data_IF_462700736374
#
_entry.id   IF_462700736374
#
_cell.length_a   1.000
_cell.length_b   1.000
_cell.length_c   1.000
_cell.angle_alpha   90.00
_cell.angle_beta   90.00
_cell.angle_gamma   90.00
#
_symmetry.space_group_name_H-M   'P 1'
#
loop_
_entity.id
_entity.type
_entity.pdbx_description
1 polymer ?
#
# COMPACT_ATOMS: atom_id res chain seq x y z
N UNK A 1 19.76 -30.67 -54.17
CA UNK A 1 20.48 -29.72 -53.56
C UNK A 1 19.63 -28.78 -52.88
N UNK A 2 18.78 -28.73 -52.33
CA UNK A 2 18.30 -27.15 -52.10
C UNK A 2 18.74 -26.62 -50.81
N UNK A 3 18.59 -25.17 -50.87
CA UNK A 3 19.28 -24.45 -49.52
C UNK A 3 17.68 -24.39 -48.78
N UNK A 4 17.80 -24.95 -47.53
CA UNK A 4 16.55 -24.33 -46.77
C UNK A 4 17.10 -22.63 -46.36
N UNK A 5 16.20 -22.16 -46.80
CA UNK A 5 16.21 -20.40 -45.99
C UNK A 5 15.73 -20.32 -44.34
N UNK A 6 16.85 -20.16 -43.54
CA UNK A 6 16.06 -19.95 -42.02
C UNK A 6 15.79 -18.55 -42.02
N UNK A 7 15.12 -18.40 -42.43
CA UNK A 7 14.49 -17.05 -41.56
C UNK A 7 14.30 -17.01 -40.17
N UNK A 8 15.87 -16.36 -39.65
CA UNK A 8 15.66 -15.88 -38.56
C UNK A 8 14.69 -14.58 -38.22
N UNK A 9 13.65 -15.38 -37.43
CA UNK A 9 12.60 -13.78 -36.73
C UNK A 9 13.11 -13.27 -35.71
N UNK A 10 13.62 -11.54 -36.19
CA UNK A 10 14.15 -11.22 -35.49
C UNK A 10 13.17 -10.73 -34.32
N UNK A 11 13.33 -11.30 -32.75
CA UNK A 11 11.98 -11.06 -31.80
C UNK A 11 12.21 -9.83 -31.72
N UNK A 12 11.19 -9.04 -31.77
CA UNK A 12 11.11 -7.71 -30.99
C UNK A 12 10.81 -8.11 -29.48
N UNK A 13 11.60 -7.83 -28.49
CA UNK A 13 11.44 -7.85 -27.54
C UNK A 13 11.12 -6.40 -27.39
N UNK A 14 9.96 -6.64 -27.08
CA UNK A 14 8.57 -5.25 -26.39
C UNK A 14 9.04 -5.29 -24.54
N UNK A 15 9.80 -4.12 -24.90
CA UNK A 15 9.96 -3.92 -23.52
C UNK A 15 8.80 -3.84 -22.72
N UNK A 16 8.17 -4.70 -21.77
CA UNK A 16 6.83 -4.51 -20.99
C UNK A 16 6.95 -3.23 -19.89
N UNK A 17 6.45 -2.08 -20.54
CA UNK A 17 6.31 -1.33 -19.45
C UNK A 17 5.48 -1.65 -18.37
N UNK A 18 5.24 -0.71 -16.97
CA UNK A 18 4.70 -0.68 -16.12
C UNK A 18 3.07 -0.38 -17.01
N UNK A 19 2.03 -0.75 -16.03
CA UNK A 19 0.83 -0.10 -16.16
C UNK A 19 0.89 1.16 -15.96
N UNK A 20 -0.18 1.72 -16.83
CA UNK A 20 -0.12 3.24 -16.50
C UNK A 20 -0.64 3.49 -15.10
N UNK A 21 -1.08 2.85 -14.50
CA UNK A 21 -1.70 3.22 -13.13
C UNK A 21 -1.82 2.26 -11.81
N UNK A 22 -1.28 2.60 -10.60
CA UNK A 22 -1.27 1.85 -9.75
C UNK A 22 -2.38 0.15 -9.17
N UNK A 23 -3.43 1.40 -9.36
CA UNK A 23 -4.97 0.36 -9.60
C UNK A 23 -4.95 -0.62 -10.28
N UNK A 24 -4.71 -0.15 -11.75
CA UNK A 24 -4.54 -1.02 -12.67
C UNK A 24 -2.99 -1.98 -12.73
N UNK A 25 -1.85 -1.83 -12.25
CA UNK A 25 -1.33 -2.47 -11.62
C UNK A 25 -1.44 -3.23 -10.40
N UNK A 26 -2.04 -3.26 -9.71
CA UNK A 26 -3.00 -4.11 -8.77
C UNK A 26 -3.61 -5.08 -8.75
N UNK A 27 -4.31 -4.63 -10.29
CA UNK A 27 -5.50 -5.35 -10.74
C UNK A 27 -4.68 -6.23 -11.81
N UNK A 28 -3.63 -6.06 -12.59
CA UNK A 28 -2.74 -6.87 -13.29
C UNK A 28 -1.84 -8.39 -12.48
N UNK A 29 -1.32 -7.41 -11.21
CA UNK A 29 -1.31 -8.56 -10.04
C UNK A 29 -1.59 -9.61 -9.40
N UNK A 30 -3.37 -8.99 -9.22
CA UNK A 30 -4.50 -9.91 -8.50
C UNK A 30 -4.62 -10.61 -9.78
N UNK A 31 -4.79 -10.10 -11.06
CA UNK A 31 -5.01 -11.85 -11.97
C UNK A 31 -3.84 -12.52 -11.94
N UNK A 32 -3.03 -12.42 -12.63
CA UNK A 32 -1.66 -12.59 -13.32
C UNK A 32 -0.23 -13.38 -12.08
N UNK A 33 -0.55 -12.40 -11.06
CA UNK A 33 0.60 -12.44 -10.24
C UNK A 33 2.30 -12.46 -10.59
N UNK A 34 1.95 -11.41 -11.91
CA UNK A 34 2.91 -11.11 -12.92
C UNK A 34 4.16 -10.58 -12.01
N UNK A 35 5.30 -10.70 -12.21
CA UNK A 35 6.74 -10.39 -11.49
C UNK A 35 7.56 -8.89 -12.10
N UNK A 36 6.41 -8.30 -13.37
CA UNK A 36 6.69 -6.86 -13.56
C UNK A 36 5.88 -6.10 -12.62
N UNK A 37 4.68 -6.50 -12.56
CA UNK A 37 3.36 -6.03 -11.66
C UNK A 37 4.28 -5.69 -10.21
N UNK A 38 4.22 -6.75 -9.67
CA UNK A 38 5.20 -6.58 -7.91
C UNK A 38 6.86 -5.40 -8.28
N UNK A 39 7.52 -5.40 -9.35
CA UNK A 39 8.73 -4.43 -9.57
C UNK A 39 8.00 -3.02 -9.72
N UNK A 40 7.17 -3.03 -10.54
CA UNK A 40 6.69 -1.71 -10.38
C UNK A 40 6.17 -1.27 -9.38
N UNK A 41 5.35 -1.94 -8.80
CA UNK A 41 4.68 -1.58 -7.15
C UNK A 41 5.17 -1.16 -6.61
N UNK A 42 6.85 -2.18 -6.58
CA UNK A 42 7.71 -1.58 -5.41
C UNK A 42 8.85 -0.91 -5.28
N UNK A 43 9.03 0.17 -7.28
CA UNK A 43 9.49 1.23 -7.10
C UNK A 43 8.55 2.47 -7.26
N UNK A 44 7.58 2.36 -7.08
CA UNK A 44 6.24 3.61 -6.63
C UNK A 44 6.18 3.60 -5.25
N UNK A 45 6.36 4.82 -4.29
CA UNK A 45 6.23 5.41 -3.11
C UNK A 45 4.83 5.29 -2.94
N UNK A 46 3.86 5.88 -4.14
CA UNK A 46 2.32 5.56 -3.06
C UNK A 46 1.85 4.47 -3.46
N UNK A 47 2.38 3.36 -3.59
CA UNK A 47 2.01 2.13 -4.09
C UNK A 47 1.47 1.36 -2.86
N UNK A 48 2.32 2.09 -1.38
CA UNK A 48 1.75 1.42 -0.41
C UNK A 48 0.50 1.90 0.82
N UNK A 49 0.52 2.74 0.31
CA UNK A 49 -1.10 3.35 0.45
C UNK A 49 -2.60 2.42 -0.33
N UNK A 50 -2.06 2.61 -1.34
CA UNK A 50 -2.83 1.72 -2.36
C UNK A 50 -3.20 0.28 -2.07
N UNK A 51 -1.90 -0.57 -2.00
CA UNK A 51 -2.12 -2.16 -1.49
C UNK A 51 -3.06 -1.98 0.06
N UNK A 52 -2.18 -1.37 0.79
CA UNK A 52 -2.99 -1.22 2.53
C UNK A 52 -4.97 -0.80 1.98
N UNK A 53 -5.19 -0.09 1.13
CA UNK A 53 -6.26 0.12 1.04
C UNK A 53 -7.06 -0.79 0.26
N UNK A 54 -6.61 -1.64 -0.78
CA UNK A 54 -6.66 -3.02 -1.09
C UNK A 54 -7.07 -3.96 -0.63
N UNK A 55 -5.97 -4.26 0.53
CA UNK A 55 -6.47 -5.28 1.61
C UNK A 55 -7.36 -5.14 2.48
N UNK A 56 -7.87 -4.06 2.56
CA UNK A 56 -8.98 -3.49 3.62
C UNK A 56 -10.51 -3.98 2.48
N UNK A 57 -10.22 -4.26 1.54
CA UNK A 57 -11.59 -4.27 0.44
C UNK A 57 -12.12 -5.67 0.42
N UNK A 58 -13.01 -5.56 0.98
CA UNK A 58 -14.09 -6.81 1.03
C UNK A 58 -14.01 -7.63 -0.36
N UNK A 59 -14.13 -6.94 -1.58
CA UNK A 59 -13.91 -7.28 -3.09
C UNK A 59 -13.14 -7.77 -3.41
N UNK A 60 -11.45 -8.29 -2.33
CA UNK A 60 -10.25 -8.70 -2.52
C UNK A 60 -10.42 -9.93 -3.05
N UNK A 61 -10.09 -10.27 -4.13
CA UNK A 61 -10.06 -11.72 -5.27
C UNK A 61 -8.47 -12.90 -4.11
N UNK A 62 -7.50 -11.71 -4.23
CA UNK A 62 -6.41 -12.52 -3.90
C UNK A 62 -5.70 -12.08 -2.95
N UNK A 63 -5.67 -11.82 -1.53
CA UNK A 63 -4.76 -10.71 -0.52
C UNK A 63 -3.61 -11.54 -0.24
N UNK A 64 -3.49 -13.02 -0.40
CA UNK A 64 -2.23 -13.23 -0.58
C UNK A 64 -0.96 -12.50 -1.45
N UNK A 65 -1.79 -12.44 -2.63
CA UNK A 65 -0.70 -11.23 -3.52
C UNK A 65 -0.58 -10.33 -3.35
N UNK A 66 -1.66 -9.24 -3.00
CA UNK A 66 -1.59 -8.08 -2.57
C UNK A 66 -0.36 -7.99 -0.99
N UNK A 67 -0.83 -8.67 0.27
CA UNK A 67 -0.11 -8.91 1.28
C UNK A 67 1.22 -8.53 0.68
N UNK A 68 1.75 -10.04 -0.70
CA UNK A 68 3.15 -10.11 -0.59
C UNK A 68 3.38 -9.01 -1.34
N UNK A 69 2.65 -8.10 -2.56
CA UNK A 69 2.95 -7.27 -2.82
C UNK A 69 3.57 -6.09 -2.12
N UNK A 70 2.78 -5.96 -0.89
CA UNK A 70 3.22 -4.82 0.02
C UNK A 70 4.37 -5.33 1.07
N UNK A 71 4.33 -6.33 1.27
CA UNK A 71 5.99 -6.82 1.78
C UNK A 71 7.29 -6.76 0.84
N UNK A 72 6.72 -7.15 -0.64
CA UNK A 72 7.93 -6.50 -1.37
C UNK A 72 8.15 -5.27 -0.78
N UNK A 73 7.29 -4.22 -1.40
CA UNK A 73 7.36 -2.65 -1.42
C UNK A 73 7.57 -2.22 -0.18
N UNK A 74 7.74 -2.77 1.08
CA UNK A 74 8.32 -2.39 2.24
C UNK A 74 9.71 -2.88 1.96
N UNK A 75 10.13 -3.99 1.83
CA UNK A 75 11.65 -4.42 1.72
C UNK A 75 12.29 -3.45 0.84
N UNK A 76 12.08 -2.59 -0.17
CA UNK A 76 12.50 -1.47 -0.37
C UNK A 76 12.86 -0.10 0.18
N UNK A 77 12.25 -0.13 1.13
CA UNK A 77 12.08 0.84 2.22
C UNK A 77 12.46 0.76 3.82
N UNK A 78 13.21 -0.16 4.00
CA UNK A 78 13.60 -0.77 5.59
C UNK A 78 13.94 0.31 6.14
N UNK A 79 14.47 1.77 5.83
CA UNK A 79 14.89 2.62 6.73
C UNK A 79 14.01 3.91 7.20
N UNK A 80 12.47 3.23 6.85
CA UNK A 80 11.68 4.23 7.67
C UNK A 80 10.87 3.42 8.37
N UNK A 81 10.29 3.81 9.25
CA UNK A 81 9.20 3.26 10.41
C UNK A 81 8.05 2.95 9.87
N UNK A 82 7.83 1.54 10.10
CA UNK A 82 6.64 0.79 9.76
C UNK A 82 5.11 1.08 10.83
N UNK A 83 4.41 1.98 10.09
CA UNK A 83 2.93 2.38 10.45
C UNK A 83 1.99 1.10 11.26
N UNK A 84 1.90 1.45 12.20
CA UNK A 84 0.78 0.28 12.90
C UNK A 84 -0.73 -0.45 11.67
N UNK A 85 -1.15 0.69 11.40
CA UNK A 85 -1.68 0.10 9.77
C UNK A 85 -1.09 -0.90 9.18
N UNK A 86 -0.33 -0.94 8.57
CA UNK A 86 0.83 -1.69 7.17
C UNK A 86 0.72 -2.85 8.05
N UNK A 87 1.58 -2.97 9.51
CA UNK A 87 2.03 -3.96 9.74
C UNK A 87 0.69 -4.75 10.31
N UNK A 88 -0.89 -4.14 10.53
CA UNK A 88 -1.97 -4.87 10.34
C UNK A 88 -2.48 -5.29 9.21
N UNK A 89 -1.73 -4.82 8.40
CA UNK A 89 -2.31 -5.27 6.87
C UNK A 89 -1.41 -6.43 6.50
N UNK A 90 -0.57 -6.91 6.96
CA UNK A 90 0.34 -8.05 6.39
C UNK A 90 -0.68 -9.36 6.85
N UNK A 91 -0.28 -10.30 6.07
CA UNK A 91 -0.52 -11.73 6.34
C UNK A 91 -0.04 -12.56 7.74
N UNK A 92 0.15 -13.28 7.63
CA UNK A 92 1.23 -13.66 8.81
C UNK A 92 2.18 -14.31 8.37
N UNK A 93 2.09 -14.98 6.93
CA UNK A 93 3.42 -15.16 6.06
C UNK A 93 4.30 -14.20 5.97
N UNK A 94 3.98 -12.96 5.78
CA UNK A 94 4.78 -11.97 5.04
C UNK A 94 4.82 -11.03 6.46
N UNK A 95 4.42 -11.19 7.73
CA UNK A 95 4.52 -10.40 8.54
C UNK A 95 6.55 -11.27 8.63
N UNK A 96 6.80 -12.46 8.71
CA UNK A 96 7.32 -12.94 8.85
C UNK A 96 8.75 -12.73 7.96
N UNK A 97 7.67 -12.89 6.47
CA UNK A 97 9.09 -12.18 5.44
C UNK A 97 9.74 -10.91 5.69
N UNK A 98 9.00 -10.00 6.02
CA UNK A 98 9.13 -8.70 6.59
C UNK A 98 10.55 -8.54 7.29
N UNK A 99 10.08 -9.09 8.75
CA UNK A 99 10.88 -9.41 9.88
C UNK A 99 12.00 -10.11 9.66
N UNK A 100 11.94 -11.02 8.61
CA UNK A 100 13.26 -11.62 8.11
C UNK A 100 14.21 -11.19 6.85
N UNK A 101 13.64 -10.37 6.56
CA UNK A 101 13.76 -9.09 5.81
C UNK A 101 15.23 -7.80 6.36
N UNK A 102 14.11 -7.56 7.40
CA UNK A 102 14.58 -6.65 8.71
C UNK A 102 16.22 -7.03 8.71
N UNK A 103 15.78 -8.10 9.16
CA UNK A 103 17.32 -9.08 9.64
C UNK A 103 18.53 -8.98 8.31
N UNK A 104 17.88 -9.73 7.23
CA UNK A 104 18.68 -10.08 6.04
C UNK A 104 19.24 -8.61 5.56
N UNK A 105 18.48 -7.57 5.70
CA UNK A 105 19.45 -5.90 5.60
C UNK A 105 20.23 -6.32 6.28
N UNK A 106 20.89 -6.48 7.47
CA UNK A 106 22.04 -6.80 8.32
C UNK A 106 23.02 -7.82 7.85
N UNK A 107 22.90 -8.79 6.77
CA UNK A 107 23.36 -10.09 6.68
C UNK A 107 22.71 -10.94 7.52
N UNK A 108 21.98 -11.08 8.05
CA UNK A 108 21.25 -12.70 8.28
C UNK A 108 20.88 -13.29 7.10
N UNK A 109 21.51 -14.77 7.28
CA UNK A 109 21.22 -15.54 6.12
C UNK A 109 19.71 -16.14 6.73
N UNK A 110 18.39 -15.84 5.84
CA UNK A 110 17.38 -16.14 6.01
C UNK A 110 17.12 -17.85 6.75
N UNK A 111 16.37 -18.12 7.61
CA UNK A 111 16.05 -19.60 7.84
C UNK A 111 14.88 -20.64 6.83
N UNK A 112 14.53 -19.39 6.16
CA UNK A 112 13.82 -19.61 5.11
C UNK A 112 13.97 -19.45 4.01
N UNK A 113 13.98 -21.14 3.03
CA UNK A 113 14.53 -20.88 1.97
C UNK A 113 13.45 -19.99 0.57
N UNK A 114 12.11 -20.12 1.20
CA UNK A 114 11.77 -18.77 0.02
C UNK A 114 11.81 -17.41 0.09
N UNK A 115 12.06 -17.44 1.61
CA UNK A 115 12.24 -15.60 2.02
C UNK A 115 13.80 -15.40 1.20
N UNK A 116 14.71 -16.61 1.05
CA UNK A 116 16.20 -16.41 0.47
C UNK A 116 15.74 -16.42 -0.72
N UNK A 117 15.49 -16.86 -1.60
CA UNK A 117 14.93 -16.60 -3.45
C UNK A 117 14.40 -15.32 -3.92
N UNK A 118 13.64 -14.63 -2.37
CA UNK A 118 13.01 -12.82 -2.50
C UNK A 118 14.15 -11.78 -2.07
N UNK A 119 14.88 -12.32 -1.53
CA UNK A 119 15.83 -11.42 -0.87
C UNK A 119 17.49 -11.48 -2.06
N UNK A 120 17.62 -12.50 -2.43
CA UNK A 120 18.35 -12.57 -3.53
C UNK A 120 18.35 -11.94 -4.85
N UNK A 121 16.60 -11.44 -5.76
CA UNK A 121 16.70 -10.29 -5.90
C UNK A 121 16.90 -9.04 -5.61
N UNK A 122 16.65 -8.76 -4.21
CA UNK A 122 17.09 -7.56 -3.89
C UNK A 122 18.51 -7.08 -3.79
N UNK A 123 19.46 -5.96 -4.31
CA UNK A 123 20.59 -5.39 -4.61
C UNK A 123 21.42 -4.98 -3.37
N UNK A 124 20.46 -4.94 -2.38
CA UNK A 124 20.76 -4.50 -1.33
C UNK A 124 21.28 -6.04 -0.47
N UNK A 125 20.72 -7.38 -0.52
CA UNK A 125 20.71 -8.07 0.36
C UNK A 125 22.50 -9.35 0.03
N UNK A 126 22.75 -8.95 0.89
CA UNK A 126 24.45 -9.87 1.12
C UNK A 126 24.70 -10.58 2.17
N UNK A 127 24.32 -11.51 2.41
CA UNK A 127 24.51 -12.47 3.62
C UNK A 127 25.98 -12.32 3.81
N UNK A 128 26.52 -12.57 5.41
CA UNK A 128 27.15 -12.54 6.16
C UNK A 128 26.82 -14.00 7.41
N UNK A 129 27.95 -14.61 6.78
CA UNK A 129 27.88 -15.86 8.22
C UNK A 129 28.57 -15.44 9.59
N UNK A 130 28.59 -14.44 9.62
CA UNK A 130 29.36 -13.70 10.96
C UNK A 130 28.31 -12.86 11.52
N UNK A 131 26.97 -13.07 11.17
CA UNK A 131 25.88 -12.07 11.78
C UNK A 131 25.77 -12.46 13.09
N UNK A 132 25.66 -11.25 14.20
CA UNK A 132 24.70 -11.17 15.38
C UNK A 132 23.80 -10.29 15.46
N UNK A 133 22.91 -10.56 16.18
CA UNK A 133 21.74 -9.33 16.54
C UNK A 133 22.16 -8.40 16.61
N UNK A 134 23.22 -8.60 17.59
CA UNK A 134 24.19 -7.13 18.10
C UNK A 134 23.84 -5.81 16.81
N UNK A 135 23.93 -5.96 15.45
CA UNK A 135 23.78 -4.71 14.22
C UNK A 135 22.57 -4.53 13.97
N UNK A 136 21.37 -4.96 15.07
CA UNK A 136 20.13 -4.68 14.36
C UNK A 136 20.13 -3.46 15.31
N UNK A 137 19.96 -1.81 14.72
CA UNK A 137 19.88 -0.67 15.56
C UNK A 137 18.39 -0.66 16.21
N UNK A 138 18.08 0.20 16.75
CA UNK A 138 16.88 0.78 17.55
C UNK A 138 15.60 0.74 16.96
N UNK A 139 15.62 1.29 15.20
CA UNK A 139 14.47 1.20 14.44
C UNK A 139 14.59 -0.45 13.77
N UNK A 140 15.47 -0.99 13.62
CA UNK A 140 15.20 -2.29 13.48
C UNK A 140 14.13 -3.24 14.16
N UNK A 141 14.89 -2.99 15.48
CA UNK A 141 14.07 -3.96 16.64
C UNK A 141 12.37 -3.27 16.93
N UNK A 142 12.24 -1.96 16.76
CA UNK A 142 11.06 -1.42 16.90
C UNK A 142 9.98 -1.66 15.53
N UNK A 143 10.64 -1.85 14.36
CA UNK A 143 9.85 -2.02 13.15
C UNK A 143 9.60 -3.90 13.46
N UNK A 144 10.71 -4.97 13.62
CA UNK A 144 10.45 -6.81 13.98
C UNK A 144 9.65 -6.28 15.41
N UNK A 145 9.43 -5.81 16.31
CA UNK A 145 8.59 -5.61 17.15
C UNK A 145 6.74 -5.34 16.57
N UNK A 146 6.79 -4.40 15.79
CA UNK A 146 6.13 -3.68 15.35
C UNK A 146 4.84 -4.99 14.42
N UNK A 147 5.86 -5.62 13.86
CA UNK A 147 5.07 -6.98 12.91
C UNK A 147 5.16 -7.83 13.18
N UNK A 148 5.91 -8.45 14.37
CA UNK A 148 5.82 -9.65 15.12
C UNK A 148 4.32 -9.45 16.00
N UNK A 149 3.95 -8.48 16.49
CA UNK A 149 2.82 -7.52 17.36
C UNK A 149 2.01 -6.66 16.97
N UNK A 150 1.28 -6.64 16.02
CA UNK A 150 0.84 -5.91 15.01
C UNK A 150 -0.06 -4.73 15.90
N UNK A 151 -0.09 -3.62 16.78
CA UNK A 151 -0.92 -3.19 17.75
C UNK A 151 -2.71 -3.07 17.46
N UNK A 152 -3.44 -2.82 18.13
CA UNK A 152 -4.96 -3.28 17.90
C UNK A 152 -5.07 -1.91 17.00
N UNK A 153 -6.11 -1.69 15.86
CA UNK A 153 -6.62 -0.45 15.67
C UNK A 153 -7.35 0.19 17.48
N UNK A 154 -6.54 0.91 17.77
CA UNK A 154 -7.00 2.15 18.83
C UNK A 154 -8.64 2.31 18.65
N UNK A 155 -9.77 1.90 18.95
CA UNK A 155 -11.00 2.42 19.13
C UNK A 155 -10.78 3.69 18.53
N UNK A 156 -11.88 4.02 17.50
CA UNK A 156 -12.03 5.53 17.39
C UNK A 156 -11.90 6.22 18.55
N UNK A 157 -11.03 7.15 18.12
CA UNK A 157 -10.70 8.27 19.56
C UNK A 157 -11.86 8.35 19.38
N UNK A 158 -12.99 8.72 20.63
CA UNK A 158 -13.82 9.15 20.75
C UNK A 158 -14.06 10.24 19.93
N UNK A 159 -14.60 10.94 19.61
CA UNK A 159 -14.26 12.34 18.86
C UNK A 159 -14.72 13.01 20.08
N UNK A 160 -14.07 13.82 20.21
CA UNK A 160 -13.50 14.95 21.58
C UNK A 160 -15.28 15.11 21.95
N UNK A 161 -16.09 14.25 22.86
CA UNK A 161 -17.03 14.54 23.04
C UNK A 161 -17.28 15.73 22.99
N UNK A 162 -18.52 16.50 21.78
CA UNK A 162 -18.76 17.73 21.71
C UNK A 162 -19.32 18.70 23.24
N UNK A 163 -19.23 17.54 24.30
CA UNK A 163 -19.94 17.94 25.70
C UNK A 163 -18.87 18.77 26.43
N UNK A 164 -17.78 18.51 26.01
CA UNK A 164 -16.39 19.71 26.85
C UNK A 164 -15.62 20.78 26.05
N UNK A 165 -16.45 21.28 25.08
CA UNK A 165 -15.98 22.11 24.48
C UNK A 165 -17.03 23.27 24.63
N UNK A 166 -18.29 23.31 25.97
CA UNK A 166 -19.07 24.59 25.80
C UNK A 166 -18.69 25.07 27.21
N UNK A 167 -17.41 24.70 27.98
CA UNK A 167 -17.21 25.20 29.00
C UNK A 167 -15.73 25.88 29.38
N UNK A 168 -15.70 26.91 28.10
CA UNK A 168 -15.09 28.21 28.49
C UNK A 168 -15.05 29.12 27.05
N UNK A 169 -16.50 29.66 27.86
CA UNK A 169 -16.82 31.19 27.01
C UNK A 169 -15.66 32.08 27.62
N UNK A 170 -14.94 32.77 26.23
CA UNK A 170 -14.19 33.77 26.67
C UNK A 170 -15.28 34.89 27.01
N UNK A 171 -14.81 35.93 28.12
CA UNK A 171 -15.23 36.86 28.41
C UNK A 171 -14.58 37.93 27.80
N UNK A 172 -14.67 38.15 26.53
CA UNK A 172 -14.55 39.28 25.43
C UNK A 172 -14.80 40.53 26.10
N UNK A 173 -14.18 41.16 26.38
CA UNK A 173 -14.06 42.95 26.46
C UNK A 173 -14.86 43.34 25.86
N UNK A 174 -15.51 44.88 25.84
CA UNK A 174 -16.74 45.59 25.09
C UNK A 174 -16.44 46.06 23.88
N UNK A 175 -16.95 45.77 22.88
CA UNK A 175 -16.68 46.15 21.17
C UNK A 175 -16.37 47.52 21.70
N UNK A 176 -15.41 48.39 20.57
CA UNK A 176 -15.37 49.32 20.47
C UNK A 176 -16.22 49.79 19.05
N UNK A 177 -17.46 50.62 19.05
CA UNK A 177 -18.20 50.79 17.72
C UNK A 177 -16.80 51.57 16.95
N UNK A 178 -16.66 51.11 15.79
CA UNK A 178 -16.52 52.29 14.40
C UNK A 178 -17.44 51.82 13.31
N UNK A 179 -18.07 52.91 13.24
CA UNK A 179 -18.58 53.41 12.23
C UNK A 179 -18.08 53.32 11.05
N UNK A 180 -18.05 52.09 10.13
CA UNK A 180 -17.74 52.13 8.95
C UNK A 180 -18.43 51.35 7.77
N UNK A 181 -19.23 52.79 7.19
CA UNK A 181 -20.32 52.06 6.31
C UNK A 181 -19.31 52.44 5.01
N UNK A 182 -19.54 51.56 4.00
CA UNK A 182 -18.69 51.56 2.53
C UNK A 182 -18.48 50.42 2.11
N UNK A 183 -19.08 49.88 0.50
CA UNK A 183 -18.89 49.23 -0.34
C UNK A 183 -19.07 47.91 -0.35
N UNK A 184 -20.32 48.07 -1.43
CA UNK A 184 -21.11 46.91 -2.04
C UNK A 184 -19.68 46.15 -2.87
N UNK A 185 -20.45 45.10 -3.30
CA UNK A 185 -19.75 43.90 -4.46
C UNK A 185 -18.89 42.79 -4.06
N UNK A 186 -18.75 41.65 -4.18
CA UNK A 186 -19.61 40.86 -5.36
C UNK A 186 -19.59 39.50 -5.18
N UNK A 187 -20.65 39.42 -5.77
CA UNK A 187 -21.10 38.09 -5.47
C UNK A 187 -20.91 36.83 -6.38
N UNK A 188 -19.88 36.39 -6.32
CA UNK A 188 -19.88 34.81 -6.99
C UNK A 188 -20.58 33.82 -7.19
N UNK A 189 -20.96 33.91 -8.45
CA UNK A 189 -22.36 32.76 -8.87
C UNK A 189 -21.49 31.08 -9.24
N UNK A 190 -21.59 30.37 -8.08
CA UNK A 190 -21.29 29.45 -8.40
C UNK A 190 -22.13 28.19 -9.19
N UNK A 191 -21.36 27.64 -10.38
CA UNK A 191 -22.01 26.76 -11.38
C UNK A 191 -22.67 25.73 -10.60
N UNK A 192 -23.87 25.49 -10.47
CA UNK A 192 -24.59 24.11 -10.47
C UNK A 192 -24.79 23.12 -11.66
N UNK A 193 -23.54 22.26 -11.47
CA UNK A 193 -24.07 21.57 -12.93
C UNK A 193 -23.45 20.05 -12.38
N UNK A 194 -24.31 18.58 -12.52
CA UNK A 194 -25.45 18.57 -13.68
C UNK A 194 -25.69 17.36 -12.19
N UNK A 195 -26.71 16.83 -12.78
CA UNK A 195 -28.35 15.85 -11.90
C UNK A 195 -27.88 15.04 -13.14
N UNK A 196 -27.73 13.51 -13.56
CA UNK A 196 -27.85 12.75 -14.31
C UNK A 196 -27.05 11.02 -13.61
N UNK A 197 -27.64 10.26 -13.81
CA UNK A 197 -28.77 9.63 -14.21
C UNK A 197 -28.88 8.03 -13.39
N UNK A 198 -30.18 7.87 -12.78
CA UNK A 198 -30.44 6.49 -12.29
C UNK A 198 -30.39 5.41 -13.46
N UNK A 199 -29.46 4.46 -13.28
CA UNK A 199 -29.53 2.76 -14.21
C UNK A 199 -29.56 1.54 -13.12
N UNK A 200 -30.67 1.13 -12.65
CA UNK A 200 -30.62 -0.09 -11.60
C UNK A 200 -30.81 -0.95 -13.14
N UNK A 201 -29.68 -1.91 -12.65
CA UNK A 201 -29.46 -3.20 -13.27
C UNK A 201 -29.15 -4.34 -12.25
N UNK A 202 -30.75 -4.95 -11.78
CA UNK A 202 -30.92 -5.99 -11.01
C UNK A 202 -30.29 -7.35 -12.32
N UNK A 203 -28.98 -8.06 -11.83
CA UNK A 203 -28.95 -9.31 -12.33
C UNK A 203 -29.15 -10.18 -12.23
N UNK A 204 -30.45 -11.05 -11.23
CA UNK A 204 -29.96 -11.97 -10.82
C UNK A 204 -30.34 -13.24 -12.16
N UNK A 205 -29.14 -14.11 -12.15
CA UNK A 205 -29.61 -15.43 -12.61
C UNK A 205 -28.54 -16.53 -11.74
N UNK A 206 -29.36 -17.31 -10.86
CA UNK A 206 -28.96 -18.20 -10.51
C UNK A 206 -28.76 -19.60 -11.78
N UNK A 207 -27.66 -20.19 -11.35
CA UNK A 207 -27.82 -21.44 -11.98
C UNK A 207 -26.46 -22.60 -10.96
N UNK A 208 -27.63 -23.27 -10.82
CA UNK A 208 -27.52 -24.36 -9.57
C UNK A 208 -26.68 -25.86 -10.67
N UNK A 209 -25.53 -26.20 -10.34
CA UNK A 209 -25.17 -27.65 -9.79
C UNK A 209 -25.48 -28.94 -11.08
N UNK A 210 -24.27 -29.48 -10.69
CA UNK A 210 -24.29 -30.64 -11.35
C UNK A 210 -23.09 -31.24 -12.40
N UNK A 211 -21.99 -32.45 -12.06
CA UNK A 211 -21.64 -33.52 -11.21
C UNK A 211 -20.55 -33.10 -10.61
#
# INVERSE_FOLDING_TARGET
>A
MSPALFLWAAGLTFAQDCPATIPETITVLEAEASRLAYECLAKDDAAGAALIARLGDPAITQPGRVSRALAIWRLHRLDAEIPAEESRAYLADERRLVADGIRAHRGRLSPSPDHTKVFEQLPWYKPNPGYTDGRLGELDKKNIEIVNNPPKPSAPEEAPSAADEMAEAPTAPPPKRSSGCGSCATVETFPRAGLMGFALSLGLLIQRRRR
#
